data_IF_922081889514
#
_entry.id   IF_922081889514
#
_cell.length_a   1.000
_cell.length_b   1.000
_cell.length_c   1.000
_cell.angle_alpha   90.00
_cell.angle_beta   90.00
_cell.angle_gamma   90.00
#
_symmetry.space_group_name_H-M   'P 1'
#
loop_
_entity.id
_entity.type
_entity.pdbx_description
1 polymer ?
#
# COMPACT_ATOMS: atom_id res chain seq x y z
N UNK A 1 -2.21 -11.79 4.31
CA UNK A 1 -3.39 -11.03 5.13
C UNK A 1 -4.77 -11.28 4.14
N UNK A 2 -6.35 -10.48 4.64
CA UNK A 2 -7.23 -10.80 3.72
C UNK A 2 -7.85 -8.97 4.10
N UNK A 3 -8.57 -9.01 2.68
CA UNK A 3 -9.03 -7.57 2.58
C UNK A 3 -10.92 -7.41 3.66
N UNK A 4 -11.40 -6.48 3.50
CA UNK A 4 -12.77 -6.41 4.03
C UNK A 4 -13.95 -6.88 3.02
N UNK A 5 -13.19 -7.86 2.00
CA UNK A 5 -13.99 -8.51 0.52
C UNK A 5 -13.45 -10.02 0.92
N UNK A 6 -12.86 -10.08 2.01
CA UNK A 6 -12.27 -11.29 1.93
C UNK A 6 -11.22 -12.45 0.73
N UNK A 7 -10.84 -11.07 -0.30
CA UNK A 7 -9.46 -11.42 -1.02
C UNK A 7 -8.81 -11.78 -0.09
N UNK A 8 -7.58 -12.69 -0.92
CA UNK A 8 -6.12 -12.94 -0.08
C UNK A 8 -5.33 -11.26 -0.22
N UNK A 9 -4.84 -11.41 0.21
CA UNK A 9 -3.90 -10.13 0.08
C UNK A 9 -2.47 -10.53 0.40
N UNK A 10 -1.49 -10.43 -0.89
CA UNK A 10 0.02 -10.50 -0.89
C UNK A 10 1.10 -9.40 -1.24
N UNK A 11 2.06 -9.59 -1.25
CA UNK A 11 2.48 -8.46 -2.31
C UNK A 11 3.37 -9.04 -3.27
N UNK A 12 3.62 -10.49 -3.31
CA UNK A 12 4.92 -11.73 -3.84
C UNK A 12 4.00 -10.83 -5.86
N UNK A 13 3.10 -10.48 -5.79
CA UNK A 13 2.13 -9.91 -7.25
C UNK A 13 2.34 -8.64 -7.72
N UNK A 14 3.06 -7.61 -6.70
CA UNK A 14 4.09 -6.46 -7.27
C UNK A 14 5.29 -6.51 -7.41
N UNK A 15 6.08 -7.39 -7.20
CA UNK A 15 7.22 -7.76 -7.84
C UNK A 15 7.18 -6.57 -9.39
N UNK A 16 8.73 -6.14 -9.32
CA UNK A 16 8.48 -5.12 -10.37
C UNK A 16 8.21 -3.39 -10.15
N UNK A 17 7.42 -3.20 -8.63
CA UNK A 17 7.04 -2.15 -8.37
C UNK A 17 7.14 -1.68 -7.11
N UNK A 18 7.52 -0.83 -6.47
CA UNK A 18 7.40 -0.20 -5.23
C UNK A 18 6.26 -0.51 -4.23
N UNK A 19 6.45 -0.81 -3.07
CA UNK A 19 4.76 -1.53 -2.21
C UNK A 19 5.28 -0.59 -1.10
N UNK A 20 3.99 0.47 -0.83
CA UNK A 20 3.99 1.00 0.57
C UNK A 20 2.98 0.75 1.71
N UNK A 21 3.02 -0.22 2.39
CA UNK A 21 2.57 -0.40 3.48
C UNK A 21 2.09 0.41 4.52
N UNK A 22 1.02 1.23 4.52
CA UNK A 22 0.67 2.40 5.63
C UNK A 22 -0.27 1.51 6.48
N UNK A 23 -0.08 1.11 7.55
CA UNK A 23 -0.43 0.75 8.90
C UNK A 23 -0.45 1.62 10.37
N UNK A 24 -1.60 1.24 10.56
CA UNK A 24 -2.04 1.51 12.19
C UNK A 24 -3.11 0.79 12.81
N UNK A 25 -2.92 1.50 14.24
CA UNK A 25 -4.11 1.01 14.74
C UNK A 25 -5.29 1.84 14.99
N UNK A 26 -6.32 1.31 15.56
CA UNK A 26 -7.84 2.21 15.46
C UNK A 26 -7.52 3.51 16.34
N UNK A 27 -6.35 4.14 16.76
CA UNK A 27 -5.93 5.63 17.13
C UNK A 27 -5.31 6.21 16.27
N UNK A 28 -4.57 5.39 15.52
CA UNK A 28 -4.27 6.18 14.20
C UNK A 28 -4.24 5.98 12.83
N UNK A 29 -5.46 5.38 12.80
CA UNK A 29 -6.74 5.37 11.85
C UNK A 29 -6.78 6.10 10.83
N UNK A 30 -7.17 7.48 11.15
CA UNK A 30 -7.27 8.84 10.73
C UNK A 30 -6.01 9.21 10.03
N UNK A 31 -5.05 9.49 11.32
CA UNK A 31 -4.05 9.88 10.33
C UNK A 31 -3.08 9.10 9.41
N UNK A 32 -3.04 7.63 9.13
CA UNK A 32 -2.73 6.71 8.31
C UNK A 32 -3.37 6.57 6.86
N UNK A 33 -5.08 6.78 7.18
CA UNK A 33 -5.97 7.11 6.19
C UNK A 33 -5.02 8.83 5.04
N UNK A 34 -5.10 9.58 5.85
CA UNK A 34 -4.45 10.89 5.05
C UNK A 34 -3.04 11.13 4.42
N UNK A 35 -2.09 10.02 5.22
CA UNK A 35 -0.96 9.75 4.52
C UNK A 35 -1.28 9.21 3.43
N UNK A 36 -1.69 7.64 3.72
CA UNK A 36 -1.78 7.00 2.06
C UNK A 36 -2.30 7.58 1.52
N UNK A 37 -3.95 8.45 1.72
CA UNK A 37 -4.29 9.60 0.15
C UNK A 37 -3.68 10.54 -0.32
N UNK A 38 -2.63 10.97 0.74
CA UNK A 38 -1.41 11.56 0.30
C UNK A 38 -0.75 11.38 -0.74
N UNK A 39 -0.09 10.47 -0.53
CA UNK A 39 1.00 9.34 -0.99
C UNK A 39 0.40 8.72 -2.12
N UNK A 40 -0.78 8.32 -2.65
CA UNK A 40 -1.21 7.60 -3.65
C UNK A 40 -1.31 8.91 -4.67
N UNK A 41 -1.92 10.10 -4.12
CA UNK A 41 -2.20 10.85 -5.06
C UNK A 41 -0.72 11.66 -5.78
N UNK A 42 -0.01 11.92 -5.03
CA UNK A 42 1.48 12.02 -4.91
C UNK A 42 2.30 11.35 -6.22
N UNK A 43 1.99 9.94 -6.20
CA UNK A 43 2.39 9.45 -7.43
C UNK A 43 1.38 8.91 -8.35
N UNK A 44 0.15 9.21 -7.92
CA UNK A 44 -1.02 9.03 -9.05
C UNK A 44 -1.61 10.27 -9.42
N UNK A 45 -1.48 11.70 -9.77
CA UNK A 45 -1.55 13.05 -9.55
C UNK A 45 -3.83 13.00 -10.34
N UNK A 46 -3.95 11.95 -11.35
CA UNK A 46 -4.95 11.94 -11.45
C UNK A 46 -5.64 11.76 -10.89
N UNK A 47 -5.66 10.42 -10.06
CA UNK A 47 -6.56 10.25 -8.88
C UNK A 47 -7.06 11.10 -8.13
N UNK A 48 -6.76 12.59 -7.53
CA UNK A 48 -7.58 13.90 -6.62
C UNK A 48 -8.60 13.60 -7.80
N UNK A 49 -8.76 13.37 -8.70
CA UNK A 49 -9.98 13.66 -9.83
C UNK A 49 -10.77 12.45 -9.96
N UNK A 50 -10.92 11.23 -9.63
CA UNK A 50 -10.66 9.98 -10.08
C UNK A 50 -11.99 9.83 -9.20
N UNK A 51 -13.13 8.94 -9.62
CA UNK A 51 -13.99 8.28 -8.72
C UNK A 51 -13.32 6.98 -7.85
N UNK A 52 -14.19 6.98 -6.73
CA UNK A 52 -13.67 5.49 -5.93
C UNK A 52 -13.10 4.38 -6.53
N UNK A 53 -13.85 3.93 -7.86
CA UNK A 53 -14.19 2.48 -8.52
C UNK A 53 -12.95 2.94 -9.52
N UNK A 54 -12.48 4.03 -9.93
CA UNK A 54 -10.86 4.36 -10.93
C UNK A 54 -9.52 4.58 -10.15
N UNK A 55 -9.92 5.06 -8.79
CA UNK A 55 -8.80 5.50 -8.39
C UNK A 55 -7.55 4.91 -8.09
N UNK A 56 -7.72 3.52 -7.74
CA UNK A 56 -6.71 2.91 -7.86
C UNK A 56 -5.87 2.70 -9.21
N UNK A 57 -6.62 2.89 -10.68
CA UNK A 57 -6.32 2.73 -11.64
C UNK A 57 -5.57 3.42 -12.53
N UNK A 58 -5.19 4.84 -11.43
CA UNK A 58 -4.87 5.65 -12.39
C UNK A 58 -3.24 5.28 -12.17
N UNK A 59 -2.70 6.16 -13.75
CA UNK A 59 -1.65 5.76 -14.10
C UNK A 59 -0.30 6.76 -12.91
N UNK A 60 0.32 5.99 -12.88
CA UNK A 60 1.88 6.53 -12.15
C UNK A 60 2.52 7.49 -12.82
N UNK A 61 3.08 8.67 -12.07
CA UNK A 61 3.80 9.67 -12.55
C UNK A 61 5.26 8.61 -13.16
N UNK A 62 5.37 9.74 -14.83
CA UNK A 62 6.56 8.93 -14.81
C UNK A 62 8.03 9.87 -14.60
N UNK A 63 9.54 8.70 -14.40
CA UNK A 63 10.50 9.66 -14.02
C UNK A 63 10.75 10.15 -15.02
N UNK A 64 11.25 11.62 -14.84
CA UNK A 64 12.48 12.24 -15.75
C UNK A 64 13.91 11.06 -15.72
N UNK A 65 14.21 11.20 -17.23
CA UNK A 65 15.00 10.28 -17.47
C UNK A 65 15.17 8.54 -17.88
N UNK A 66 13.75 8.66 -17.41
CA UNK A 66 13.57 7.03 -17.73
C UNK A 66 12.93 6.81 -19.24
N UNK A 67 13.64 5.44 -19.72
CA UNK A 67 13.98 4.70 -21.08
C UNK A 67 12.59 4.65 -21.48
N UNK A 68 11.87 5.63 -22.64
CA UNK A 68 10.77 5.13 -23.14
C UNK A 68 10.47 3.87 -23.34
N UNK A 69 11.00 2.90 -23.75
CA UNK A 69 10.67 1.61 -23.86
C UNK A 69 11.05 0.51 -22.71
N UNK A 70 10.63 1.17 -21.39
CA UNK A 70 10.30 0.22 -20.28
C UNK A 70 9.28 0.65 -19.30
N UNK A 71 8.60 -0.13 -19.06
CA UNK A 71 7.50 0.14 -18.33
C UNK A 71 8.28 1.24 -16.77
N UNK A 72 7.41 1.95 -16.50
CA UNK A 72 7.54 2.97 -15.12
C UNK A 72 6.91 1.91 -14.64
N UNK A 73 8.42 1.80 -13.40
CA UNK A 73 8.02 1.06 -11.85
C UNK A 73 6.85 1.86 -11.27
N UNK A 74 5.77 1.16 -10.74
CA UNK A 74 4.57 1.76 -9.92
C UNK A 74 4.92 1.86 -8.40
N UNK A 75 4.27 2.53 -8.00
CA UNK A 75 4.00 2.88 -6.24
C UNK A 75 2.57 2.06 -5.86
N UNK A 76 2.70 1.32 -5.26
CA UNK A 76 1.34 0.96 -4.66
C UNK A 76 1.43 0.97 -3.14
N UNK A 77 0.33 2.08 -2.69
CA UNK A 77 -0.25 2.65 -1.63
C UNK A 77 -1.22 1.68 -0.55
N UNK A 78 -0.40 0.86 0.19
CA UNK A 78 -1.88 -0.25 0.75
C UNK A 78 -1.92 0.17 1.75
N UNK A 79 -3.59 0.55 2.34
CA UNK A 79 -3.63 0.98 3.78
C UNK A 79 -3.58 -0.92 4.11
N UNK A 80 -3.41 -0.80 5.59
CA UNK A 80 -3.39 -1.47 6.39
C UNK A 80 -4.10 -1.61 8.00
N UNK A 81 -4.93 -1.94 8.21
CA UNK A 81 -5.70 -1.76 9.11
C UNK A 81 -5.48 -2.98 10.95
N UNK A 82 -4.42 -2.31 11.77
CA UNK A 82 -4.09 -3.44 12.64
C UNK A 82 -5.30 -3.28 13.64
N UNK A 83 -5.89 -4.97 13.70
CA UNK A 83 -6.51 -4.76 14.66
C UNK A 83 -7.10 -6.48 15.53
N UNK A 84 -5.44 -6.15 15.81
CA UNK A 84 -5.22 -7.32 16.77
C UNK A 84 -5.39 -7.78 17.88
N UNK A 85 -6.73 -6.41 18.91
CA UNK A 85 -7.12 -6.53 19.56
C UNK A 85 -9.01 -6.87 19.44
N UNK A 86 -9.04 -6.93 18.34
CA UNK A 86 -10.56 -7.61 17.52
C UNK A 86 -10.88 -9.01 18.24
N UNK A 87 -11.04 -9.77 18.80
CA UNK A 87 -11.48 -11.08 19.11
C UNK A 87 -12.44 -11.27 18.32
N UNK A 88 -11.87 -12.82 17.57
CA UNK A 88 -12.37 -13.67 16.35
C UNK A 88 -13.79 -13.39 16.61
N UNK A 89 -14.73 -13.71 17.52
CA UNK A 89 -16.17 -13.61 17.02
C UNK A 89 -16.57 -12.35 16.41
N UNK A 90 -15.95 -11.06 16.90
CA UNK A 90 -16.16 -10.35 16.50
C UNK A 90 -15.74 -9.53 15.04
N UNK A 91 -14.57 -10.51 14.24
CA UNK A 91 -14.10 -9.75 13.38
C UNK A 91 -14.66 -9.79 11.89
N UNK A 92 -15.64 -10.58 12.02
CA UNK A 92 -16.99 -10.21 10.71
C UNK A 92 -17.55 -8.94 11.09
N UNK A 93 -18.03 -8.54 12.25
CA UNK A 93 -18.90 -7.34 12.57
C UNK A 93 -17.52 -5.94 12.28
N UNK A 94 -15.73 -6.21 12.65
CA UNK A 94 -15.02 -5.51 12.02
C UNK A 94 -15.23 -5.25 10.35
N UNK A 95 -15.02 -6.48 9.37
CA UNK A 95 -14.98 -6.86 8.49
C UNK A 95 -16.46 -6.00 7.84
N UNK A 96 -17.38 -5.90 8.26
CA UNK A 96 -18.32 -5.18 8.11
C UNK A 96 -18.65 -3.51 8.00
N UNK A 97 -18.19 -3.13 9.09
CA UNK A 97 -17.59 -1.54 8.99
C UNK A 97 -16.53 -1.25 7.96
N UNK A 98 -15.53 -2.00 7.85
CA UNK A 98 -14.91 -1.34 6.42
C UNK A 98 -15.16 -1.73 5.53
N UNK A 99 -16.33 -2.57 5.06
CA UNK A 99 -16.82 -2.46 3.53
C UNK A 99 -17.78 -1.55 3.41
N UNK A 100 -18.59 -1.06 4.66
CA UNK A 100 -19.54 -0.23 4.52
C UNK A 100 -18.45 1.27 4.46
N UNK A 101 -17.75 1.68 5.35
CA UNK A 101 -16.76 2.93 4.97
C UNK A 101 -15.76 2.55 4.03
N UNK A 102 -15.25 1.66 3.35
CA UNK A 102 -14.71 1.84 2.23
C UNK A 102 -15.08 0.43 1.28
N UNK A 103 -16.47 1.20 0.13
CA UNK A 103 -16.79 -0.02 -0.55
C UNK A 103 -16.27 -0.47 -1.47
N UNK A 104 -15.15 0.42 -1.67
CA UNK A 104 -14.06 -0.13 -3.28
C UNK A 104 -12.76 -0.01 -3.07
N UNK A 105 -12.22 0.88 -2.13
CA UNK A 105 -10.44 0.29 -1.88
C UNK A 105 -10.62 -0.60 -1.00
N UNK A 106 -9.71 -1.38 -0.92
CA UNK A 106 -9.56 -2.90 -0.57
C UNK A 106 -8.65 -1.64 0.46
N UNK A 107 -9.22 -2.33 1.96
CA UNK A 107 -8.00 -2.68 3.25
C UNK A 107 -7.54 -3.73 3.69
N UNK A 108 -6.48 -3.82 3.69
CA UNK A 108 -5.91 -5.12 4.40
C UNK A 108 -6.23 -5.01 6.40
N UNK A 109 -6.70 -6.10 6.47
CA UNK A 109 -7.17 -6.43 7.60
C UNK A 109 -6.38 -7.12 8.31
N UNK A 110 -5.62 -6.47 9.29
CA UNK A 110 -4.29 -7.45 10.30
C UNK A 110 -4.46 -8.13 11.60
N UNK A 111 -5.73 -9.14 11.65
CA UNK A 111 -6.39 -9.39 12.86
C UNK A 111 -4.97 -10.57 13.46
N UNK A 112 -4.00 -10.89 12.92
CA UNK A 112 -3.37 -11.56 13.33
C UNK A 112 -1.97 -10.92 14.43
N UNK A 113 -1.46 -9.59 14.20
CA UNK A 113 -0.52 -8.82 14.58
C UNK A 113 0.86 -9.38 13.53
N UNK A 114 0.42 -9.32 12.25
CA UNK A 114 1.55 -9.33 11.38
C UNK A 114 2.18 -8.25 11.47
N UNK A 115 1.69 -7.39 11.14
CA UNK A 115 2.41 -5.99 10.84
C UNK A 115 3.36 -5.49 11.95
N UNK A 116 2.36 -5.88 13.38
CA UNK A 116 3.64 -5.26 14.68
C UNK A 116 4.74 -6.59 14.67
N UNK A 117 4.46 -7.69 14.51
CA UNK A 117 5.07 -8.75 14.61
C UNK A 117 6.51 -8.80 13.84
N UNK A 118 6.44 -8.13 12.25
CA UNK A 118 7.66 -7.89 11.08
C UNK A 118 7.70 -6.90 11.22
N UNK A 119 7.41 -6.08 11.06
CA UNK A 119 7.67 -4.23 11.17
C UNK A 119 7.92 -3.51 12.34
N UNK A 120 7.76 -3.81 13.56
CA UNK A 120 7.09 -2.89 14.52
C UNK A 120 6.41 -2.04 14.53
N UNK A 121 5.34 -1.61 15.36
CA UNK A 121 4.56 -0.42 15.11
C UNK A 121 4.78 0.67 16.56
N UNK A 122 4.58 1.45 15.97
CA UNK A 122 4.20 2.99 17.26
C UNK A 122 2.88 3.35 17.08
N UNK A 123 2.36 2.72 18.24
CA UNK A 123 1.00 2.78 18.62
C UNK A 123 0.26 4.51 18.28
N UNK A 124 -1.39 4.45 17.83
CA UNK A 124 -1.75 6.41 18.09
C UNK A 124 -0.81 6.61 16.96
N UNK A 125 -0.32 6.10 15.74
CA UNK A 125 0.41 6.89 15.09
C UNK A 125 0.35 6.42 13.57
N UNK A 126 0.85 6.64 12.33
CA UNK A 126 0.71 6.40 11.48
C UNK A 126 2.23 5.83 11.09
N UNK A 127 2.16 4.49 10.77
CA UNK A 127 3.27 3.47 10.33
C UNK A 127 3.27 3.24 9.10
N UNK A 128 4.77 3.35 8.51
CA UNK A 128 4.92 3.03 7.08
C UNK A 128 6.57 2.01 6.74
N UNK A 129 5.66 0.95 5.97
CA UNK A 129 6.78 0.05 5.99
C UNK A 129 6.90 0.08 4.35
N UNK A 130 8.37 -0.32 3.81
CA UNK A 130 8.64 0.10 2.46
C UNK A 130 9.14 -1.13 1.81
N UNK A 131 8.17 -1.94 0.57
CA UNK A 131 9.01 -2.93 -0.12
C UNK A 131 9.56 -2.34 -1.31
N UNK A 132 10.59 -2.56 -1.52
CA UNK A 132 11.61 -2.52 -2.77
C UNK A 132 11.03 -3.27 -4.18
N UNK A 133 11.29 -2.91 -5.43
CA UNK A 133 10.52 -3.17 -6.90
C UNK A 133 11.48 -5.22 -6.60
N UNK A 134 12.10 -5.59 -5.64
CA UNK A 134 12.36 -6.80 -5.88
C UNK A 134 11.60 -7.70 -4.73
N UNK A 135 10.78 -6.98 -3.91
CA UNK A 135 10.13 -7.72 -2.88
C UNK A 135 10.55 -7.65 -1.24
N UNK A 136 11.57 -7.31 -1.48
CA UNK A 136 12.56 -6.90 -0.10
C UNK A 136 11.88 -5.94 0.78
N UNK A 137 12.37 -5.89 1.79
CA UNK A 137 11.81 -4.62 2.72
C UNK A 137 12.77 -3.60 2.34
N UNK A 138 12.85 -2.51 2.58
CA UNK A 138 13.53 -1.06 2.59
C UNK A 138 13.77 -1.04 3.95
N UNK A 139 12.53 -0.44 4.58
CA UNK A 139 12.47 0.21 5.40
C UNK A 139 11.37 0.36 6.31
N UNK A 140 11.55 0.66 7.38
CA UNK A 140 10.19 1.18 8.10
C UNK A 140 10.51 2.33 8.86
N UNK A 141 9.28 3.21 8.46
CA UNK A 141 9.03 5.04 9.14
C UNK A 141 8.33 4.50 10.11
N UNK A 142 8.21 4.96 11.08
CA UNK A 142 6.82 5.34 11.99
C UNK A 142 6.65 6.95 12.69
N UNK A 143 5.39 7.44 13.49
CA UNK A 143 5.14 8.30 13.91
C UNK A 143 4.36 9.09 12.89
N UNK A 144 5.09 11.43 12.99
CA UNK A 144 3.84 11.68 12.38
C UNK A 144 4.88 12.26 11.09
N UNK A 145 4.10 11.98 9.66
CA UNK A 145 4.65 12.57 8.47
C UNK A 145 4.52 14.28 7.74
N UNK A 146 5.22 15.01 8.36
CA UNK A 146 4.56 16.47 8.12
C UNK A 146 5.58 16.47 6.75
N UNK A 147 5.63 17.96 6.50
CA UNK A 147 5.89 18.37 5.04
C UNK A 147 7.29 17.74 4.69
N UNK A 148 8.11 17.99 5.88
CA UNK A 148 9.91 17.15 5.38
C UNK A 148 9.38 15.61 5.64
N UNK A 149 9.68 15.35 6.55
CA UNK A 149 9.53 13.61 6.48
C UNK A 149 8.68 12.98 5.38
N UNK A 150 7.51 13.33 4.55
CA UNK A 150 6.77 12.98 3.41
C UNK A 150 7.57 13.36 2.83
N UNK A 151 8.16 14.32 2.46
CA UNK A 151 9.18 14.76 1.13
C UNK A 151 10.62 14.03 0.95
N UNK A 152 10.93 13.02 2.15
CA UNK A 152 11.85 12.17 2.22
C UNK A 152 11.69 10.78 2.07
N UNK A 153 10.31 10.35 2.86
CA UNK A 153 9.68 9.17 2.46
C UNK A 153 9.59 9.33 0.41
N UNK A 154 9.11 10.44 -0.22
CA UNK A 154 8.82 10.26 -1.56
C UNK A 154 9.95 10.02 -2.36
N UNK A 155 11.02 10.87 -1.49
CA UNK A 155 12.23 10.68 -2.47
C UNK A 155 13.19 9.38 -2.09
N UNK A 156 12.49 8.87 -1.17
CA UNK A 156 13.51 7.33 -0.65
C UNK A 156 12.24 6.12 -2.16
N UNK A 157 11.29 6.55 -2.04
CA UNK A 157 10.64 5.69 -2.72
C UNK A 157 10.85 6.28 -4.74
N UNK A 158 11.00 6.85 -4.81
CA UNK A 158 11.17 7.43 -6.09
C UNK A 158 12.86 6.80 -6.57
N UNK A 159 13.92 6.71 -5.16
CA UNK A 159 14.98 6.27 -5.80
C UNK A 159 14.90 4.49 -5.49
N UNK A 160 13.76 4.38 -5.49
CA UNK A 160 13.43 2.30 -5.09
C UNK A 160 13.05 2.34 -6.73
N UNK A 161 12.60 3.04 -7.03
CA UNK A 161 11.58 2.94 -8.82
C UNK A 161 12.83 3.26 -9.67
N UNK A 162 13.51 4.00 -9.30
CA UNK A 162 15.08 4.15 -9.91
C UNK A 162 15.66 3.18 -9.78
N UNK A 163 15.75 2.02 -9.05
CA UNK A 163 16.42 0.95 -9.21
C UNK A 163 16.15 -0.10 -9.39
N UNK A 164 15.00 0.02 -10.35
CA UNK A 164 14.23 -0.83 -10.67
C UNK A 164 15.26 -1.78 -11.94
N UNK A 165 15.20 -3.19 -11.68
CA UNK A 165 15.91 -3.84 -12.82
C UNK A 165 15.41 -3.78 -14.12
N UNK A 166 15.40 -3.55 -15.47
CA UNK A 166 14.71 -3.52 -16.89
C UNK A 166 13.90 -4.87 -16.84
N UNK A 167 14.44 -6.30 -16.09
CA UNK A 167 13.81 -7.41 -16.52
C UNK A 167 12.83 -7.68 -15.53
N UNK A 168 12.47 -6.57 -14.47
CA UNK A 168 11.87 -7.33 -13.34
C UNK A 168 9.82 -7.29 -13.95
N UNK A 169 9.46 -8.03 -14.21
CA UNK A 169 8.70 -8.56 -14.73
C UNK A 169 7.52 -8.77 -14.05
N UNK A 170 6.97 -8.00 -13.46
CA UNK A 170 4.99 -8.19 -12.69
C UNK A 170 4.97 -9.36 -13.05
N UNK A 171 4.66 -10.49 -12.56
CA UNK A 171 4.46 -12.06 -12.90
C UNK A 171 2.86 -11.63 -13.42
N UNK A 172 2.19 -11.54 -14.92
CA UNK A 172 0.85 -11.35 -14.94
C UNK A 172 0.42 -12.53 -14.47
N UNK A 173 -1.03 -12.87 -13.72
CA UNK A 173 -1.17 -14.04 -13.58
C UNK A 173 -1.80 -14.62 -14.48
N UNK A 174 -1.78 -16.33 -14.98
CA UNK A 174 -1.48 -17.25 -15.55
C UNK A 174 -3.28 -16.82 -16.14
N UNK A 175 -3.92 -16.37 -17.19
CA UNK A 175 -5.47 -17.07 -17.21
C UNK A 175 -5.39 -18.36 -17.83
N UNK A 176 -6.25 -18.64 -17.43
CA UNK A 176 -5.98 -20.39 -17.32
C UNK A 176 -7.48 -20.09 -18.48
N UNK A 177 -6.91 -20.33 -19.91
CA UNK A 177 -7.37 -20.68 -21.07
C UNK A 177 -8.35 -22.12 -20.52
N UNK A 178 -9.21 -22.46 -20.18
CA UNK A 178 -10.42 -23.36 -20.14
C UNK A 178 -10.40 -23.96 -21.93
N UNK A 179 -9.60 -24.95 -21.97
CA UNK A 179 -10.73 -26.06 -23.34
C UNK A 179 -11.92 -26.18 -22.89
#
# INVERSE_FOLDING_TARGET
>A
MEDQFRNRCETGGLRGDVVVLVYADRKGATAGQALGRRLHVHFHPTAERASAAEWARQPVVGLPGWPADLRVPDVHVVPVACLSEVPKPLQPVARAHFRSSSPVVPVWLDFGDTMQRTFGMTHAAENVAIIDTQGQVYGVLSGHFDGIRFQELVGSIDRLRRQAPPDARTAATPVNATQ
#
